data_IF_008376849744
#
_entry.id   IF_008376849744
#
_cell.length_a   1.000
_cell.length_b   1.000
_cell.length_c   1.000
_cell.angle_alpha   90.00
_cell.angle_beta   90.00
_cell.angle_gamma   90.00
#
_symmetry.space_group_name_H-M   'P 1'
#
loop_
_entity.id
_entity.type
_entity.pdbx_description
1 polymer ?
#
# COMPACT_ATOMS: atom_id res chain seq x y z
N UNK A 1 10.43 -0.89 18.93
CA UNK A 1 8.76 -1.18 18.00
C UNK A 1 9.85 -2.12 17.03
N UNK A 2 9.48 -3.68 16.94
CA UNK A 2 10.30 -4.40 16.28
C UNK A 2 9.69 -4.91 15.23
N UNK A 3 8.08 -4.61 15.55
CA UNK A 3 7.46 -5.61 14.80
C UNK A 3 7.29 -5.69 13.24
N UNK A 4 7.34 -3.78 13.11
CA UNK A 4 7.32 -3.43 11.69
C UNK A 4 8.42 -3.56 10.75
N UNK A 5 9.36 -3.49 10.98
CA UNK A 5 10.76 -3.90 10.83
C UNK A 5 10.91 -5.44 10.20
N UNK A 6 10.21 -6.73 10.74
CA UNK A 6 10.33 -7.82 10.19
C UNK A 6 9.15 -7.92 9.48
N UNK A 7 8.19 -6.78 8.62
CA UNK A 7 7.36 -7.04 8.05
C UNK A 7 8.04 -7.65 6.61
N UNK A 8 7.53 -8.45 6.01
CA UNK A 8 7.79 -8.41 4.13
C UNK A 8 7.04 -8.18 3.17
N UNK A 9 7.35 -6.84 2.63
CA UNK A 9 6.03 -6.08 2.14
C UNK A 9 6.25 -6.37 0.60
N UNK A 10 5.32 -6.74 -0.28
CA UNK A 10 5.38 -6.82 -1.58
C UNK A 10 4.31 -5.79 -2.10
N UNK A 11 5.13 -4.89 -2.77
CA UNK A 11 4.30 -3.53 -3.70
C UNK A 11 4.15 -3.53 -4.98
N UNK A 12 2.94 -3.26 -5.74
CA UNK A 12 2.52 -4.04 -6.87
C UNK A 12 2.29 -2.61 -7.85
N UNK A 13 2.53 -2.09 -8.29
CA UNK A 13 1.57 -1.24 -9.23
C UNK A 13 0.64 -1.32 -10.00
N UNK A 14 -0.76 -1.16 -9.49
CA UNK A 14 -1.67 -1.06 -10.10
C UNK A 14 -2.73 0.52 -10.48
N UNK A 15 -1.56 1.43 -10.38
CA UNK A 15 -2.32 2.89 -11.04
C UNK A 15 -2.24 3.25 -12.11
N UNK A 16 -1.11 2.45 -13.05
CA UNK A 16 -1.06 2.58 -14.30
C UNK A 16 -0.12 4.00 -14.81
N UNK A 17 0.36 4.66 -13.47
CA UNK A 17 1.39 5.69 -13.65
C UNK A 17 2.60 4.83 -13.05
N UNK A 18 3.72 5.36 -14.35
CA UNK A 18 5.13 5.02 -14.24
C UNK A 18 5.73 5.30 -12.74
N UNK A 19 6.91 4.06 -11.89
CA UNK A 19 7.11 4.72 -11.02
C UNK A 19 6.90 4.60 -9.34
N UNK A 20 5.16 4.38 -9.73
CA UNK A 20 4.32 4.40 -8.44
C UNK A 20 4.61 3.21 -7.73
N UNK A 21 4.85 2.51 -7.82
CA UNK A 21 5.40 1.22 -7.22
C UNK A 21 6.64 1.15 -6.41
N UNK A 22 7.41 2.24 -7.34
CA UNK A 22 9.06 2.36 -6.67
C UNK A 22 8.55 3.42 -5.76
N UNK A 23 8.05 4.20 -5.76
CA UNK A 23 7.96 5.45 -5.02
C UNK A 23 7.37 5.18 -3.87
N UNK A 24 6.17 4.44 -3.50
CA UNK A 24 5.44 3.72 -2.60
C UNK A 24 6.72 2.77 -1.71
N UNK A 25 7.45 1.87 -2.49
CA UNK A 25 8.61 0.90 -1.81
C UNK A 25 9.63 2.12 -0.90
N UNK A 26 9.68 3.17 -1.42
CA UNK A 26 10.78 4.21 -0.97
C UNK A 26 9.67 4.79 0.42
N UNK A 27 8.56 5.31 0.21
CA UNK A 27 8.08 5.87 0.91
C UNK A 27 7.61 4.92 2.61
N UNK A 28 7.70 3.84 2.52
CA UNK A 28 7.41 2.55 3.43
C UNK A 28 9.04 2.53 4.02
N UNK A 29 9.96 2.20 2.84
CA UNK A 29 11.18 2.37 3.73
C UNK A 29 11.44 2.93 5.13
N UNK A 30 11.12 4.29 4.30
CA UNK A 30 12.04 5.79 4.89
C UNK A 30 10.87 5.63 6.16
N UNK A 31 10.04 5.35 6.24
CA UNK A 31 8.71 4.91 7.37
C UNK A 31 9.42 3.96 8.17
N UNK A 32 9.82 3.15 7.84
CA UNK A 32 10.81 2.47 8.75
C UNK A 32 10.95 1.03 8.93
N UNK A 33 9.89 0.21 7.11
CA UNK A 33 9.86 -1.05 6.67
C UNK A 33 11.15 -1.16 6.32
N UNK A 34 11.75 -2.06 6.85
CA UNK A 34 13.18 -2.74 6.25
C UNK A 34 12.63 -3.80 5.40
N UNK A 35 11.72 -4.42 5.08
CA UNK A 35 11.60 -5.43 4.04
C UNK A 35 10.74 -5.68 3.09
N UNK A 36 11.02 -4.21 2.25
CA UNK A 36 9.58 -3.85 1.09
C UNK A 36 10.40 -4.17 -0.21
N UNK A 37 10.23 -4.82 -1.63
CA UNK A 37 10.06 -4.96 -2.98
C UNK A 37 9.26 -4.99 -3.87
N UNK A 38 9.17 -4.41 -4.66
CA UNK A 38 8.45 -4.01 -6.00
C UNK A 38 8.47 -4.94 -6.97
N UNK A 39 6.97 -5.77 -6.69
CA UNK A 39 6.22 -6.70 -8.19
C UNK A 39 6.58 -6.18 -9.76
N UNK A 40 6.48 -7.09 -10.45
CA UNK A 40 5.81 -6.44 -11.80
C UNK A 40 4.50 -5.72 -11.53
N UNK A 41 4.19 -4.85 -12.30
CA UNK A 41 2.89 -3.72 -12.55
C UNK A 41 2.57 -5.27 -13.09
N UNK A 42 1.11 -4.72 -12.75
CA UNK A 42 -0.20 -5.00 -12.56
C UNK A 42 -0.90 -4.90 -14.01
N UNK A 43 -1.41 -5.78 -14.76
CA UNK A 43 -2.38 -5.18 -16.02
C UNK A 43 -3.95 -5.00 -15.89
N UNK A 44 -3.87 -4.43 -14.29
CA UNK A 44 -5.27 -4.30 -14.09
C UNK A 44 -5.41 -2.96 -12.90
N UNK A 45 -5.67 -1.69 -13.63
CA UNK A 45 -6.03 -0.27 -12.94
C UNK A 45 -7.03 -0.16 -11.77
N UNK A 46 -6.13 0.06 -9.99
CA UNK A 46 -7.52 0.07 -9.13
C UNK A 46 -7.38 1.37 -8.98
N UNK A 47 -8.94 2.28 -8.54
CA UNK A 47 -8.88 3.45 -8.40
C UNK A 47 -8.53 3.67 -6.70
N UNK A 48 -8.84 2.93 -5.87
CA UNK A 48 -7.41 2.98 -5.05
C UNK A 48 -6.58 1.77 -4.24
N UNK A 49 -5.91 2.29 -3.46
CA UNK A 49 -4.29 1.75 -2.84
C UNK A 49 -5.53 0.29 -2.03
N UNK A 50 -4.36 -0.82 -1.85
CA UNK A 50 -5.04 -2.25 -1.99
C UNK A 50 -4.22 -2.74 -0.56
N UNK A 51 -4.43 -2.50 0.42
CA UNK A 51 -3.77 -3.26 1.88
C UNK A 51 -3.69 -4.65 2.12
N UNK A 52 -3.58 -5.78 1.04
CA UNK A 52 -4.01 -6.92 1.54
C UNK A 52 -3.25 -7.79 2.92
N UNK A 53 -3.71 -7.99 3.54
CA UNK A 53 -3.31 -8.81 4.76
C UNK A 53 -3.28 -10.62 4.27
N UNK A 54 -1.72 -11.12 4.28
CA UNK A 54 -1.75 -12.24 3.96
C UNK A 54 -2.17 -13.06 5.60
N UNK A 55 -2.54 -14.62 5.21
CA UNK A 55 -3.22 -15.16 6.33
C UNK A 55 -3.57 -14.76 7.33
N UNK A 56 -4.12 -13.92 7.19
CA UNK A 56 -5.46 -12.90 8.16
C UNK A 56 -4.69 -12.10 9.03
N UNK A 57 -3.37 -11.34 8.66
CA UNK A 57 -2.95 -10.58 9.77
C UNK A 57 -3.47 -9.14 9.51
N UNK A 58 -4.18 -9.13 10.08
CA UNK A 58 -5.53 -7.54 9.69
C UNK A 58 -4.82 -6.45 10.35
N UNK A 59 -3.96 -6.93 11.21
CA UNK A 59 -3.05 -5.55 12.22
C UNK A 59 -2.23 -4.94 11.63
N UNK A 60 -1.00 -6.11 11.20
CA UNK A 60 -0.19 -6.02 10.25
C UNK A 60 -0.28 -4.64 9.39
N UNK A 61 -1.98 -4.65 8.32
CA UNK A 61 -2.43 -4.38 7.22
C UNK A 61 -2.89 -3.12 7.58
N UNK A 62 -3.28 -2.98 9.24
CA UNK A 62 -3.84 -1.68 9.57
C UNK A 62 -3.13 -0.64 9.62
N UNK A 63 -1.80 -1.37 10.59
CA UNK A 63 -0.79 -0.40 10.50
C UNK A 63 -0.05 0.30 9.66
N UNK A 64 0.34 -0.90 8.24
CA UNK A 64 1.38 -0.29 7.36
C UNK A 64 -0.59 0.92 6.26
N UNK A 65 -1.77 0.60 6.43
CA UNK A 65 -2.54 1.13 6.02
C UNK A 65 -2.35 2.70 6.73
N UNK A 66 -2.59 2.80 7.99
CA UNK A 66 -2.63 4.36 8.82
C UNK A 66 -0.73 4.88 8.83
N UNK A 67 -0.24 4.13 8.70
CA UNK A 67 1.53 4.75 7.72
C UNK A 67 1.39 5.20 6.67
N UNK A 68 0.64 4.64 5.44
CA UNK A 68 0.04 5.52 4.33
C UNK A 68 -0.65 6.46 4.18
N UNK A 69 -1.79 6.57 5.48
CA UNK A 69 -2.93 7.56 5.37
C UNK A 69 -3.58 7.53 4.43
N UNK A 70 -3.96 6.52 3.22
CA UNK A 70 -4.62 5.82 2.14
C UNK A 70 -4.84 4.84 1.53
N UNK A 71 -5.85 4.43 0.96
CA UNK A 71 -6.23 3.07 0.75
C UNK A 71 -7.10 2.46 2.02
N UNK A 72 -7.39 1.31 1.28
CA UNK A 72 -8.01 0.35 2.14
C UNK A 72 -7.41 -1.27 2.50
N UNK A 73 -7.67 -1.73 3.90
CA UNK A 73 -7.42 -3.12 4.53
C UNK A 73 -8.36 -3.86 3.34
N UNK A 74 -7.54 -4.93 3.03
CA UNK A 74 -8.17 -6.14 2.61
C UNK A 74 -7.90 -7.54 3.10
N UNK A 75 -9.02 -8.50 3.40
CA UNK A 75 -8.54 -9.82 4.01
C UNK A 75 -8.93 -10.68 2.85
N UNK A 76 -7.70 -10.68 1.93
CA UNK A 76 -7.57 -11.85 0.67
C UNK A 76 -6.15 -12.48 0.86
N UNK A 77 -6.36 -13.89 0.50
CA UNK A 77 -5.35 -14.27 -0.34
C UNK A 77 -5.18 -14.17 -1.78
N UNK A 78 -5.07 -13.45 -2.56
CA UNK A 78 -5.01 -12.91 -3.19
C UNK A 78 -3.81 -11.85 -3.87
N UNK A 79 -3.11 -11.65 -2.47
CA UNK A 79 -1.44 -11.08 -2.76
C UNK A 79 -0.26 -12.25 -3.10
N UNK A 80 0.74 -11.68 -2.97
CA UNK A 80 1.89 -12.45 -3.18
C UNK A 80 2.20 -13.08 -1.73
N UNK A 81 2.26 -14.91 -2.27
CA UNK A 81 2.22 -15.66 -1.06
C UNK A 81 3.80 -15.41 0.27
N UNK A 82 4.90 -15.20 -0.73
CA UNK A 82 5.98 -15.01 -0.10
C UNK A 82 5.94 -14.15 0.91
N UNK A 83 5.24 -12.60 0.86
CA UNK A 83 4.70 -11.57 1.78
C UNK A 83 3.88 -11.34 2.81
N UNK A 84 3.99 -11.05 4.04
CA UNK A 84 2.94 -10.89 5.16
C UNK A 84 1.65 -9.48 4.48
N UNK A 85 2.43 -8.75 3.51
CA UNK A 85 1.32 -7.67 2.83
C UNK A 85 1.65 -7.61 1.75
N UNK A 86 0.75 -7.54 0.77
CA UNK A 86 0.73 -6.82 -0.44
C UNK A 86 0.06 -5.46 -0.63
N UNK A 87 0.69 -4.54 -1.01
CA UNK A 87 0.54 -3.18 -1.33
C UNK A 87 -0.30 -3.14 -2.77
N UNK A 88 -1.26 -2.98 -3.17
CA UNK A 88 -1.88 -2.53 -4.75
C UNK A 88 -1.51 -1.19 -4.61
N UNK A 89 -1.04 -0.33 -5.43
CA UNK A 89 -1.37 0.74 -5.22
C UNK A 89 -1.73 1.47 -6.62
N UNK A 90 -3.01 1.92 -6.33
CA UNK A 90 -3.98 2.73 -6.88
C UNK A 90 -3.83 3.97 -7.61
N UNK A 91 -4.58 4.43 -8.47
CA UNK A 91 -5.07 6.03 -8.22
C UNK A 91 -4.76 7.11 -7.46
N UNK A 92 -5.33 6.36 -6.60
CA UNK A 92 -5.04 7.52 -5.24
C UNK A 92 -3.85 7.80 -4.67
N UNK A 93 -3.08 7.25 -5.29
CA UNK A 93 -1.34 7.24 -4.88
C UNK A 93 -1.23 8.82 -6.11
N UNK A 94 -1.01 9.82 -5.62
CA UNK A 94 -0.48 10.75 -6.20
C UNK A 94 -2.00 11.47 -6.42
N UNK A 95 -2.75 11.61 -6.05
CA UNK A 95 -4.02 12.24 -6.52
C UNK A 95 -3.87 13.34 -4.78
N UNK A 96 -3.47 14.81 -5.34
CA UNK A 96 -4.09 15.84 -4.27
C UNK A 96 -5.17 15.70 -3.83
N UNK A 97 -5.22 15.08 -2.07
CA UNK A 97 -6.13 14.68 -1.54
C UNK A 97 -7.61 16.47 -2.05
N UNK A 98 -8.38 15.78 -2.66
CA UNK A 98 -9.75 17.35 -2.59
C UNK A 98 -10.65 17.03 -1.77
N UNK A 99 -10.10 17.37 -0.34
CA UNK A 99 -10.81 17.57 0.52
C UNK A 99 -11.92 18.89 0.16
N UNK A 100 -13.13 18.49 0.35
CA UNK A 100 -14.10 19.14 -0.58
C UNK A 100 -13.79 20.72 0.65
N UNK A 101 -13.18 21.98 0.24
CA UNK A 101 -13.14 22.99 1.06
C UNK A 101 -14.75 23.48 1.32
N UNK A 102 -14.83 23.45 2.46
CA UNK A 102 -16.05 23.42 2.91
C UNK A 102 -16.20 25.19 2.51
N UNK A 103 -17.50 25.10 2.00
CA UNK A 103 -17.98 26.53 1.32
C UNK A 103 -18.34 27.72 2.85
N UNK A 104 -17.18 28.33 2.85
CA UNK A 104 -17.52 29.23 3.73
C UNK A 104 -18.41 30.06 3.86
N UNK A 105 -19.43 30.00 5.23
CA UNK A 105 -20.54 30.72 5.46
C UNK A 105 -20.55 32.20 5.29
#
# INVERSE_FOLDING_TARGET
>A
TRYIADLNIAVQNSSGQPEAGAAVSQYLRDSGFNNVYVLSDSSTTISRTEVIAQRGDLQSAQTVQSVMGLGRVLLESTGDLNSDITIRVGLDWGEPTSEPVPDSF
#
